data_IF_117856240229
#
_entry.id   IF_117856240229
#
_cell.length_a   1.000
_cell.length_b   1.000
_cell.length_c   1.000
_cell.angle_alpha   90.00
_cell.angle_beta   90.00
_cell.angle_gamma   90.00
#
_symmetry.space_group_name_H-M   'P 1'
#
loop_
_entity.id
_entity.type
_entity.pdbx_description
1 polymer ?
#
# COMPACT_ATOMS: atom_id res chain seq x y z
N UNK A 1 -13.90 -33.30 -33.86
CA UNK A 1 -14.80 -32.35 -33.71
C UNK A 1 -15.96 -32.61 -32.54
N UNK A 2 -16.29 -33.52 -32.87
CA UNK A 2 -17.86 -33.87 -32.43
C UNK A 2 -17.21 -34.70 -30.62
N UNK A 3 -16.19 -35.10 -30.43
CA UNK A 3 -15.47 -35.77 -29.00
C UNK A 3 -15.69 -34.20 -28.51
N UNK A 4 -14.68 -33.38 -28.95
CA UNK A 4 -14.97 -32.09 -28.24
C UNK A 4 -16.16 -31.11 -27.51
N UNK A 5 -16.88 -31.15 -28.91
CA UNK A 5 -18.38 -30.52 -28.59
C UNK A 5 -19.16 -31.30 -27.21
N UNK A 6 -19.05 -32.85 -27.35
CA UNK A 6 -19.81 -33.68 -26.40
C UNK A 6 -19.10 -33.26 -24.85
N UNK A 7 -17.17 -33.28 -24.74
CA UNK A 7 -16.97 -32.56 -23.29
C UNK A 7 -17.18 -31.32 -22.88
N UNK A 8 -17.53 -30.44 -23.84
CA UNK A 8 -17.87 -29.20 -23.66
C UNK A 8 -19.65 -29.20 -23.36
N UNK A 9 -20.38 -29.70 -23.81
CA UNK A 9 -21.86 -29.84 -23.56
C UNK A 9 -21.73 -30.61 -21.67
N UNK A 10 -21.36 -31.41 -22.10
CA UNK A 10 -21.10 -31.86 -20.40
C UNK A 10 -20.10 -31.12 -19.26
N UNK A 11 -19.52 -30.59 -19.73
CA UNK A 11 -18.85 -29.29 -18.74
C UNK A 11 -20.17 -28.25 -18.17
N UNK A 12 -20.68 -27.71 -19.37
CA UNK A 12 -21.58 -27.20 -19.25
C UNK A 12 -22.70 -27.08 -18.16
N UNK A 13 -23.22 -28.87 -18.30
CA UNK A 13 -24.50 -29.27 -17.21
C UNK A 13 -23.43 -29.60 -15.94
N UNK A 14 -22.02 -29.70 -15.91
CA UNK A 14 -21.57 -29.81 -14.72
C UNK A 14 -21.47 -28.22 -13.84
N UNK A 15 -21.04 -27.56 -14.73
CA UNK A 15 -20.98 -26.17 -14.35
C UNK A 15 -22.53 -25.83 -14.06
N UNK A 16 -23.48 -25.81 -14.35
CA UNK A 16 -25.14 -25.45 -13.88
C UNK A 16 -25.46 -25.93 -12.71
N UNK A 17 -24.60 -27.61 -12.55
CA UNK A 17 -24.86 -27.86 -11.26
C UNK A 17 -23.91 -27.33 -9.79
N UNK A 18 -22.91 -27.36 -10.30
CA UNK A 18 -22.35 -26.36 -9.31
C UNK A 18 -22.67 -25.02 -9.37
N UNK A 19 -23.38 -24.16 -9.80
CA UNK A 19 -24.45 -23.24 -9.59
C UNK A 19 -25.05 -23.40 -8.67
N UNK A 20 -25.34 -24.28 -8.43
CA UNK A 20 -27.27 -24.17 -8.16
C UNK A 20 -28.38 -24.80 -8.84
N UNK A 21 -28.08 -24.96 -10.37
CA UNK A 21 -29.20 -25.04 -11.29
C UNK A 21 -29.27 -26.60 -11.23
N UNK A 22 -30.70 -26.66 -11.23
CA UNK A 22 -30.73 -28.34 -12.14
C UNK A 22 -30.51 -29.26 -10.61
N UNK A 23 -30.82 -29.18 -9.97
CA UNK A 23 -30.04 -29.62 -8.82
C UNK A 23 -30.97 -31.14 -8.44
N UNK A 24 -32.19 -31.18 -8.82
CA UNK A 24 -33.41 -32.00 -8.76
C UNK A 24 -32.63 -33.03 -10.13
N UNK A 25 -32.32 -33.00 -10.70
CA UNK A 25 -31.44 -34.11 -11.99
C UNK A 25 -30.82 -34.96 -11.59
N UNK A 26 -30.40 -34.24 -10.38
CA UNK A 26 -28.68 -35.31 -9.19
C UNK A 26 -29.00 -36.30 -8.49
N UNK A 27 -28.80 -37.26 -8.26
CA UNK A 27 -28.86 -38.66 -7.15
C UNK A 27 -28.15 -38.03 -5.77
N UNK A 28 -28.33 -38.55 -5.07
CA UNK A 28 -27.68 -38.56 -3.73
C UNK A 28 -26.36 -38.95 -3.48
N UNK A 29 -25.45 -39.42 -4.50
CA UNK A 29 -24.18 -39.69 -4.55
C UNK A 29 -23.30 -38.43 -5.07
N UNK A 30 -24.23 -38.19 -6.00
CA UNK A 30 -23.53 -36.91 -7.08
C UNK A 30 -23.78 -35.64 -6.26
N UNK A 31 -24.96 -35.39 -5.41
CA UNK A 31 -24.88 -34.53 -4.63
C UNK A 31 -23.50 -34.39 -3.65
N UNK A 32 -23.49 -35.29 -2.71
CA UNK A 32 -22.32 -35.04 -1.40
C UNK A 32 -20.99 -35.12 -2.17
N UNK A 33 -20.93 -35.79 -3.65
CA UNK A 33 -19.30 -35.63 -4.20
C UNK A 33 -19.57 -34.18 -4.91
N UNK A 34 -20.56 -33.43 -5.18
CA UNK A 34 -20.80 -31.97 -5.59
C UNK A 34 -20.57 -30.87 -4.06
N UNK A 35 -20.85 -31.44 -2.86
CA UNK A 35 -20.92 -30.62 -1.83
C UNK A 35 -19.50 -30.82 -1.63
N UNK A 36 -19.04 -32.06 -1.42
CA UNK A 36 -17.39 -32.32 -1.15
C UNK A 36 -16.49 -31.19 -1.87
N UNK A 37 -17.13 -31.11 -3.06
CA UNK A 37 -16.04 -30.25 -3.91
C UNK A 37 -16.10 -28.73 -3.56
N UNK A 38 -17.81 -28.54 -3.56
CA UNK A 38 -17.39 -26.74 -3.96
C UNK A 38 -16.78 -26.98 -1.82
N UNK A 39 -17.18 -27.29 -0.96
CA UNK A 39 -16.34 -26.89 0.41
C UNK A 39 -15.41 -26.97 0.15
N UNK A 40 -14.29 -27.83 -0.49
CA UNK A 40 -13.06 -27.92 -0.83
C UNK A 40 -12.68 -26.54 -1.28
N UNK A 41 -13.44 -26.28 -2.54
CA UNK A 41 -13.45 -25.14 -3.10
C UNK A 41 -13.00 -23.98 -2.81
N UNK A 42 -14.14 -23.88 -1.67
CA UNK A 42 -14.34 -22.70 -0.93
C UNK A 42 -13.41 -22.66 0.35
N UNK A 43 -13.01 -23.31 0.95
CA UNK A 43 -12.16 -23.68 1.86
C UNK A 43 -10.56 -23.17 1.29
N UNK A 44 -10.13 -24.12 -0.12
CA UNK A 44 -8.92 -23.39 -0.58
C UNK A 44 -8.76 -22.10 -1.17
N UNK A 45 -9.97 -21.41 -1.59
CA UNK A 45 -9.97 -19.96 -1.93
C UNK A 45 -10.12 -19.15 -0.66
N UNK A 46 -10.39 -19.58 0.34
CA UNK A 46 -10.55 -18.25 1.17
C UNK A 46 -9.42 -18.78 2.35
N UNK A 47 -8.52 -19.52 2.06
CA UNK A 47 -7.01 -19.38 2.39
C UNK A 47 -6.55 -18.90 2.20
N UNK A 48 -6.44 -19.04 0.70
CA UNK A 48 -5.46 -17.85 -0.34
C UNK A 48 -5.92 -16.29 -0.22
N UNK A 49 -7.34 -15.80 -0.21
CA UNK A 49 -7.77 -14.77 0.25
C UNK A 49 -6.95 -14.08 1.44
N UNK A 50 -7.34 -15.23 3.00
CA UNK A 50 -6.49 -14.96 3.46
C UNK A 50 -5.07 -14.69 4.24
N UNK A 51 -4.16 -15.60 2.88
CA UNK A 51 -2.85 -15.23 3.03
C UNK A 51 -2.08 -14.13 2.69
N UNK A 52 -2.93 -13.40 1.21
CA UNK A 52 -2.69 -12.70 0.56
C UNK A 52 -3.19 -11.13 1.65
N UNK A 53 -4.26 -10.97 1.90
CA UNK A 53 -4.30 -10.15 2.93
C UNK A 53 -3.19 -9.84 4.25
N UNK A 54 -2.86 -10.93 4.56
CA UNK A 54 -1.85 -11.35 5.49
C UNK A 54 -0.77 -10.84 5.19
N UNK A 55 0.02 -10.86 3.44
CA UNK A 55 1.24 -10.60 2.83
C UNK A 55 0.88 -8.93 2.45
N UNK A 56 -0.13 -8.12 2.27
CA UNK A 56 -0.47 -6.95 1.71
C UNK A 56 -0.30 -6.10 3.14
N UNK A 57 -0.99 -6.83 4.39
CA UNK A 57 -0.23 -6.10 5.52
C UNK A 57 0.79 -6.29 6.17
N UNK A 58 1.76 -7.07 5.92
CA UNK A 58 3.27 -7.17 6.09
C UNK A 58 4.05 -6.33 5.20
N UNK A 59 3.47 -5.85 4.05
CA UNK A 59 4.36 -5.18 3.11
C UNK A 59 4.23 -3.93 3.50
N UNK A 60 2.73 -3.09 3.78
CA UNK A 60 2.80 -2.17 4.35
C UNK A 60 2.66 -1.98 5.76
N UNK A 61 3.49 -2.34 6.80
CA UNK A 61 4.34 -2.57 7.82
C UNK A 61 5.92 -2.38 7.47
N UNK A 62 6.27 -3.11 6.66
CA UNK A 62 7.56 -2.84 6.31
C UNK A 62 7.45 -1.38 5.63
N UNK A 63 6.70 -0.79 5.04
CA UNK A 63 7.05 0.22 3.86
C UNK A 63 6.75 1.71 4.71
N UNK A 64 5.67 1.46 5.71
CA UNK A 64 5.67 2.54 6.63
C UNK A 64 6.70 2.65 7.34
N UNK A 65 7.32 1.14 7.76
CA UNK A 65 8.97 1.57 8.61
C UNK A 65 9.59 2.39 7.87
N UNK A 66 10.41 1.72 6.68
CA UNK A 66 11.26 2.36 5.51
C UNK A 66 10.80 3.78 5.48
N UNK A 67 9.60 4.33 5.20
CA UNK A 67 8.74 5.78 5.00
C UNK A 67 9.85 6.75 6.14
N UNK A 68 9.34 6.09 7.77
CA UNK A 68 9.88 6.77 8.40
C UNK A 68 10.98 6.83 8.94
N UNK A 69 11.96 5.52 8.61
CA UNK A 69 13.19 5.69 8.87
C UNK A 69 13.96 6.83 7.37
N UNK A 70 13.69 6.79 6.29
CA UNK A 70 13.86 7.60 5.37
C UNK A 70 13.40 9.05 5.56
N UNK A 71 12.30 10.01 6.35
CA UNK A 71 11.83 10.65 6.77
C UNK A 71 13.16 11.43 7.94
N UNK A 72 13.58 9.98 8.68
CA UNK A 72 14.37 10.61 9.61
C UNK A 72 15.56 11.11 9.09
N UNK A 73 16.12 9.80 8.16
CA UNK A 73 17.40 10.38 7.76
C UNK A 73 17.13 11.58 6.65
N UNK A 74 16.34 11.76 6.06
CA UNK A 74 16.17 13.06 5.32
C UNK A 74 16.06 14.25 6.35
N UNK A 75 15.65 14.83 7.44
CA UNK A 75 15.43 15.84 8.46
C UNK A 75 17.01 15.84 9.22
N UNK A 76 17.86 14.90 9.47
CA UNK A 76 18.87 14.43 10.01
C UNK A 76 19.77 15.18 8.51
N UNK A 77 19.61 15.09 7.30
CA UNK A 77 20.95 15.34 6.54
C UNK A 77 20.70 17.26 6.71
N UNK A 78 19.03 17.05 6.56
CA UNK A 78 18.76 18.69 5.99
C UNK A 78 19.45 19.78 7.47
N UNK A 79 19.32 19.10 8.96
CA UNK A 79 19.53 19.56 9.82
C UNK A 79 21.30 19.60 9.73
N UNK A 80 21.62 18.64 9.67
CA UNK A 80 23.52 18.53 9.10
C UNK A 80 23.90 19.80 7.99
N UNK A 81 23.23 19.82 6.84
CA UNK A 81 23.66 20.60 5.87
C UNK A 81 23.35 22.66 6.25
N UNK A 82 22.72 22.34 7.29
CA UNK A 82 21.65 23.96 8.13
C UNK A 82 22.99 24.19 9.11
N UNK A 83 23.25 23.41 10.08
CA UNK A 83 24.80 23.11 10.89
C UNK A 83 25.86 23.50 10.22
N UNK A 84 26.19 22.86 8.94
CA UNK A 84 27.51 23.44 8.26
C UNK A 84 27.02 24.67 7.51
N UNK A 85 26.31 24.85 7.30
CA UNK A 85 25.85 26.28 6.60
C UNK A 85 26.36 27.25 7.66
N UNK A 86 25.69 27.50 8.74
CA UNK A 86 25.32 27.86 10.18
C UNK A 86 27.12 27.99 10.49
N UNK A 87 27.90 27.04 10.36
CA UNK A 87 29.37 27.30 10.54
C UNK A 87 30.26 27.80 10.06
N UNK A 88 29.61 27.69 8.95
CA UNK A 88 30.45 28.16 7.54
C UNK A 88 30.21 30.26 7.69
N UNK A 89 28.67 30.47 7.96
CA UNK A 89 28.12 31.83 8.20
C UNK A 89 29.12 32.37 9.89
N UNK A 90 29.38 31.78 10.84
CA UNK A 90 29.66 31.89 11.85
C UNK A 90 31.63 32.07 11.15
N UNK A 91 31.56 31.30 11.03
CA UNK A 91 32.88 31.73 10.47
C UNK A 91 33.25 32.79 9.40
N UNK A 92 32.37 33.02 8.68
CA UNK A 92 32.70 34.17 7.80
C UNK A 92 32.02 35.43 8.34
N UNK A 93 31.27 35.27 9.17
CA UNK A 93 31.23 37.05 10.25
C UNK A 93 32.19 36.75 11.12
N UNK A 94 32.70 35.62 11.56
CA UNK A 94 33.77 36.13 12.75
C UNK A 94 35.35 36.77 11.80
N UNK A 95 35.21 36.16 10.16
CA UNK A 95 36.36 37.21 9.77
C UNK A 95 35.90 38.69 9.17
N UNK A 96 35.02 38.59 9.52
CA UNK A 96 34.07 40.03 8.62
C UNK A 96 33.85 40.92 10.03
N UNK A 97 34.98 40.77 11.20
CA UNK A 97 34.82 41.41 12.73
C UNK A 97 35.74 42.42 13.12
N UNK A 98 36.64 42.86 11.75
CA UNK A 98 37.46 43.73 11.51
C UNK A 98 37.07 45.30 10.55
N UNK A 99 35.67 44.92 10.38
CA UNK A 99 35.41 46.29 9.41
C UNK A 99 33.90 46.35 10.45
N UNK A 100 33.72 47.25 11.02
CA UNK A 100 32.78 48.41 11.89
C UNK A 100 31.45 48.88 10.51
N UNK A 101 30.41 47.97 10.55
CA UNK A 101 29.43 48.21 10.17
C UNK A 101 28.28 47.25 10.87
N UNK A 102 26.93 47.60 11.10
CA UNK A 102 26.15 47.70 11.90
C UNK A 102 24.94 46.24 11.65
N UNK A 103 25.41 44.97 11.77
CA UNK A 103 24.59 43.96 11.23
C UNK A 103 23.14 43.97 11.94
N UNK A 104 21.91 44.52 11.49
CA UNK A 104 20.60 44.28 11.30
C UNK A 104 20.40 42.82 11.17
N UNK A 105 20.28 41.93 12.03
CA UNK A 105 19.93 40.57 11.94
C UNK A 105 18.57 40.32 11.37
N UNK A 106 18.70 39.64 10.45
CA UNK A 106 16.70 39.53 9.78
C UNK A 106 16.25 38.24 9.67
N UNK A 107 16.06 37.78 11.05
CA UNK A 107 15.20 36.50 11.18
C UNK A 107 14.31 37.07 11.59
N UNK A 108 13.01 37.37 10.76
CA UNK A 108 12.09 37.17 11.21
C UNK A 108 11.17 35.81 11.33
N UNK A 109 10.84 35.29 12.15
CA UNK A 109 10.71 33.56 11.92
C UNK A 109 9.00 33.39 10.67
N UNK A 110 9.43 33.55 9.47
CA UNK A 110 8.14 33.47 8.84
C UNK A 110 7.80 31.92 8.51
N UNK A 111 7.23 31.46 9.71
CA UNK A 111 6.42 30.53 9.64
C UNK A 111 5.35 30.55 8.17
N UNK A 112 5.79 29.73 7.09
CA UNK A 112 5.23 29.82 5.64
C UNK A 112 3.56 29.11 5.93
N UNK A 113 2.43 29.82 5.77
CA UNK A 113 1.42 29.37 5.96
C UNK A 113 1.43 28.21 4.94
N UNK A 114 1.11 27.06 5.69
CA UNK A 114 0.69 25.70 4.71
C UNK A 114 -0.74 25.84 4.63
N UNK A 115 -0.76 26.09 3.19
CA UNK A 115 -2.48 26.24 2.81
C UNK A 115 -3.09 25.48 3.16
N UNK A 116 -4.05 25.32 3.56
CA UNK A 116 -5.24 24.03 4.08
C UNK A 116 -6.08 24.01 2.66
N UNK A 117 -5.46 23.00 1.60
CA UNK A 117 -6.66 22.84 0.45
C UNK A 117 -7.24 21.51 1.01
N UNK A 118 -8.51 22.55 1.90
CA UNK A 118 -9.83 21.82 2.12
C UNK A 118 -10.61 22.65 0.94
N UNK A 119 -11.21 21.99 -0.15
CA UNK A 119 -12.54 22.19 0.08
C UNK A 119 -12.98 21.05 -1.10
N UNK A 120 -13.84 19.85 -0.90
CA UNK A 120 -14.61 19.49 -1.41
C UNK A 120 -15.61 20.00 -2.41
N UNK A 121 -15.33 19.31 -3.74
CA UNK A 121 -16.50 19.70 -4.72
C UNK A 121 -17.65 18.38 -4.59
N UNK A 122 -18.80 18.54 -4.02
CA UNK A 122 -19.72 17.65 -4.68
C UNK A 122 -20.28 18.18 -6.21
#
# INVERSE_FOLDING_TARGET
IDRIKKENDSMQVNLMHLKGEDINSLNHKELMVMEEALQNGLSSISAKQSEILRMVRKNDQILEEEHKQLQYASHQKEMAAMGGNMRVIQEEVYHQRDRDYEYQMPFSLRVQPMQPNLHERM
#
